data_IF_588337990474
#
_entry.id   IF_588337990474
#
_cell.length_a   1.000
_cell.length_b   1.000
_cell.length_c   1.000
_cell.angle_alpha   90.00
_cell.angle_beta   90.00
_cell.angle_gamma   90.00
#
_symmetry.space_group_name_H-M   'P 1'
#
loop_
_entity.id
_entity.type
_entity.pdbx_description
1 polymer ?
#
# COMPACT_ATOMS: atom_id res chain seq x y z
N UNK A 1 -49.23 33.15 -60.30
CA UNK A 1 -48.14 32.02 -60.13
C UNK A 1 -47.83 32.51 -58.61
N UNK A 2 -48.15 31.69 -57.43
CA UNK A 2 -47.45 31.73 -55.92
C UNK A 2 -46.50 30.83 -55.75
N UNK A 3 -44.87 31.29 -55.70
CA UNK A 3 -43.69 30.35 -55.33
C UNK A 3 -44.00 30.52 -54.05
N UNK A 4 -44.16 29.62 -52.76
CA UNK A 4 -44.32 29.46 -51.67
C UNK A 4 -42.49 29.29 -51.25
N UNK A 5 -41.71 29.84 -50.61
CA UNK A 5 -40.25 29.71 -50.07
C UNK A 5 -40.54 28.83 -48.61
N UNK A 6 -40.56 27.63 -48.55
CA UNK A 6 -40.08 26.71 -47.58
C UNK A 6 -38.54 27.31 -46.93
N UNK A 7 -38.22 27.59 -45.60
CA UNK A 7 -37.66 27.97 -44.94
C UNK A 7 -37.08 26.76 -43.91
N UNK A 8 -36.38 26.21 -44.00
CA UNK A 8 -36.28 25.15 -43.26
C UNK A 8 -34.40 25.24 -42.43
N UNK A 9 -35.59 25.55 -41.12
CA UNK A 9 -34.70 25.44 -40.18
C UNK A 9 -33.99 24.50 -39.36
N UNK A 10 -32.70 24.38 -39.62
CA UNK A 10 -31.90 23.63 -38.96
C UNK A 10 -31.92 23.82 -37.36
N UNK A 11 -32.13 22.60 -36.37
CA UNK A 11 -32.27 22.89 -35.10
C UNK A 11 -30.50 22.75 -34.97
N UNK A 12 -29.35 23.09 -34.45
CA UNK A 12 -28.26 22.38 -33.78
C UNK A 12 -28.52 22.45 -32.40
N UNK A 13 -28.80 21.05 -32.50
CA UNK A 13 -28.69 20.32 -30.90
C UNK A 13 -27.09 20.20 -30.16
N UNK A 14 -26.90 21.48 -29.48
CA UNK A 14 -25.75 21.47 -28.52
C UNK A 14 -25.33 19.97 -27.88
N UNK A 15 -24.88 19.30 -27.93
CA UNK A 15 -24.75 17.94 -27.23
C UNK A 15 -23.57 18.36 -25.79
N UNK A 16 -24.23 19.10 -25.02
CA UNK A 16 -22.68 19.00 -23.47
C UNK A 16 -22.51 17.51 -23.19
N UNK A 17 -21.32 17.12 -23.59
CA UNK A 17 -20.43 16.19 -22.51
C UNK A 17 -20.16 16.39 -21.00
N UNK A 18 -21.10 16.08 -20.47
CA UNK A 18 -20.51 16.36 -18.96
C UNK A 18 -19.38 15.89 -18.89
N UNK A 19 -17.95 16.27 -19.18
CA UNK A 19 -16.93 15.92 -18.54
C UNK A 19 -17.37 16.04 -16.35
N UNK A 20 -17.48 14.84 -16.15
CA UNK A 20 -17.10 14.15 -14.60
C UNK A 20 -15.86 14.39 -15.06
N UNK A 21 -15.72 15.47 -14.02
CA UNK A 21 -14.39 15.64 -13.30
C UNK A 21 -14.14 14.40 -12.28
N UNK A 22 -13.95 13.28 -12.06
CA UNK A 22 -13.27 12.10 -11.00
C UNK A 22 -11.94 13.26 -10.53
N UNK A 23 -12.62 13.76 -9.22
CA UNK A 23 -11.51 14.67 -8.19
C UNK A 23 -10.41 13.61 -7.99
N UNK A 24 -9.33 14.06 -8.77
CA UNK A 24 -7.85 13.19 -8.62
C UNK A 24 -7.82 13.41 -6.55
N UNK A 25 -7.82 12.45 -6.24
CA UNK A 25 -7.64 13.09 -4.91
C UNK A 25 -5.64 12.54 -4.85
N UNK A 26 -5.02 14.05 -4.66
CA UNK A 26 -3.68 14.41 -4.91
C UNK A 26 -3.21 13.34 -3.49
N UNK A 27 -2.50 12.49 -4.13
CA UNK A 27 -1.99 11.30 -3.45
C UNK A 27 -0.85 11.92 -2.75
N UNK A 28 -0.70 11.50 -1.67
CA UNK A 28 0.41 12.04 -0.88
C UNK A 28 0.52 11.09 0.41
N UNK A 29 1.95 10.96 0.52
CA UNK A 29 2.55 10.03 1.49
C UNK A 29 2.12 10.18 3.14
N UNK A 30 1.43 11.12 3.14
CA UNK A 30 0.42 11.81 4.34
C UNK A 30 -0.66 10.79 4.81
N UNK A 31 -0.51 10.20 6.06
CA UNK A 31 -1.64 9.37 6.69
C UNK A 31 -2.39 9.99 6.96
N UNK A 32 -3.45 9.75 6.89
CA UNK A 32 -5.00 10.36 7.71
C UNK A 32 -5.83 9.22 8.46
N UNK A 33 -6.81 9.65 9.38
CA UNK A 33 -7.48 8.68 9.85
C UNK A 33 -8.27 7.89 9.00
N UNK A 34 -8.80 8.37 7.63
CA UNK A 34 -9.54 7.99 6.61
C UNK A 34 -8.90 6.66 6.52
N UNK A 35 -7.48 6.79 5.58
CA UNK A 35 -6.57 5.69 5.62
C UNK A 35 -6.83 4.48 6.37
N UNK A 36 -6.27 4.65 7.46
CA UNK A 36 -6.33 3.50 8.70
C UNK A 36 -7.32 3.04 8.96
N UNK A 37 -8.46 3.65 8.70
CA UNK A 37 -9.89 2.91 8.61
C UNK A 37 -10.14 2.15 8.14
N UNK A 38 -9.91 2.79 6.97
CA UNK A 38 -9.63 2.11 5.72
C UNK A 38 -8.89 1.00 5.71
N UNK A 39 -7.58 0.83 6.11
CA UNK A 39 -7.15 -0.23 5.63
C UNK A 39 -7.70 -1.51 7.21
N UNK A 40 -8.34 -0.94 7.94
CA UNK A 40 -8.62 -1.77 8.91
C UNK A 40 -9.76 -2.52 8.64
N UNK A 41 -10.44 -2.06 7.93
CA UNK A 41 -11.87 -2.44 7.39
C UNK A 41 -11.78 -3.31 6.33
N UNK A 42 -10.48 -3.06 5.64
CA UNK A 42 -10.23 -3.76 4.46
C UNK A 42 -9.62 -5.44 5.19
N UNK A 43 -8.42 -5.31 6.04
CA UNK A 43 -8.55 -6.41 6.88
C UNK A 43 -9.56 -7.32 7.37
N UNK A 44 -10.53 -6.51 7.93
CA UNK A 44 -11.66 -7.29 7.98
C UNK A 44 -12.81 -7.62 6.86
N UNK A 45 -12.61 -6.73 6.16
CA UNK A 45 -13.51 -7.54 4.50
C UNK A 45 -12.81 -9.14 4.18
N UNK A 46 -11.44 -9.10 4.68
CA UNK A 46 -10.74 -9.86 3.80
C UNK A 46 -10.42 -11.06 4.90
N UNK A 47 -11.07 -11.01 5.84
CA UNK A 47 -11.11 -11.94 6.69
C UNK A 47 -9.64 -12.45 7.39
N UNK A 48 -8.91 -11.16 7.60
CA UNK A 48 -7.30 -11.19 7.66
C UNK A 48 -7.51 -10.88 9.42
N UNK A 49 -6.76 -12.29 10.00
CA UNK A 49 -6.59 -12.43 11.45
C UNK A 49 -5.78 -11.17 11.33
N UNK A 50 -5.95 -10.51 12.81
CA UNK A 50 -5.24 -9.75 13.96
C UNK A 50 -4.94 -10.46 15.13
N UNK A 51 -3.51 -11.39 14.66
CA UNK A 51 -2.48 -11.64 15.73
C UNK A 51 -2.50 -11.31 17.00
N UNK A 52 -3.36 -12.20 18.40
CA UNK A 52 -3.29 -11.02 19.29
C UNK A 52 -1.78 -11.58 20.50
N UNK A 53 -1.69 -12.64 19.86
CA UNK A 53 0.25 -13.06 20.76
C UNK A 53 1.11 -13.97 19.72
N UNK A 54 2.20 -14.24 20.32
CA UNK A 54 3.30 -14.87 19.91
C UNK A 54 2.92 -16.14 19.37
N UNK A 55 2.22 -16.67 20.39
CA UNK A 55 0.86 -18.07 20.20
C UNK A 55 0.35 -17.93 19.05
N UNK A 56 -0.30 -16.95 18.33
CA UNK A 56 -1.56 -17.01 17.57
C UNK A 56 -0.59 -17.03 16.38
N UNK A 57 0.48 -15.88 15.93
CA UNK A 57 1.37 -15.63 15.49
C UNK A 57 2.44 -17.47 14.61
N UNK A 58 2.73 -17.67 15.80
CA UNK A 58 3.20 -19.17 15.30
C UNK A 58 1.99 -20.44 15.13
N UNK A 59 0.80 -20.14 15.16
CA UNK A 59 -0.34 -20.84 14.53
C UNK A 59 -0.31 -20.39 13.21
N UNK A 60 -0.54 -19.30 12.78
CA UNK A 60 -0.36 -18.79 11.13
C UNK A 60 0.74 -18.70 10.41
N UNK A 61 1.86 -19.13 11.11
CA UNK A 61 3.30 -19.61 10.15
C UNK A 61 3.02 -21.12 9.81
N UNK A 62 2.16 -22.04 11.16
CA UNK A 62 2.12 -23.54 10.76
C UNK A 62 0.92 -23.82 9.37
N UNK A 63 0.16 -23.08 9.84
CA UNK A 63 -1.55 -22.87 8.71
C UNK A 63 -0.67 -21.86 7.69
N UNK A 64 0.02 -21.19 7.05
CA UNK A 64 0.85 -21.10 5.85
C UNK A 64 -0.13 -19.42 5.61
N UNK A 65 -0.21 -18.53 6.78
CA UNK A 65 -0.76 -17.63 6.61
C UNK A 65 -0.08 -16.13 6.77
N UNK A 66 1.06 -16.63 7.28
CA UNK A 66 2.07 -15.78 7.86
C UNK A 66 3.25 -16.74 7.25
N UNK A 67 4.71 -15.93 6.70
CA UNK A 67 5.67 -16.44 5.91
C UNK A 67 6.75 -15.91 6.33
N UNK A 68 7.87 -16.37 7.09
CA UNK A 68 9.15 -15.80 6.90
C UNK A 68 9.79 -14.59 6.24
N UNK A 69 10.02 -13.74 6.32
CA UNK A 69 11.23 -12.36 5.77
C UNK A 69 12.23 -12.92 5.99
N UNK A 70 13.13 -13.36 5.11
CA UNK A 70 14.54 -13.98 4.46
C UNK A 70 15.58 -12.72 3.98
N UNK A 71 16.44 -12.16 4.74
CA UNK A 71 17.23 -11.24 3.88
C UNK A 71 18.02 -12.04 3.21
N UNK A 72 18.35 -10.88 2.18
CA UNK A 72 18.96 -11.29 0.82
C UNK A 72 19.96 -10.29 0.42
N UNK A 73 20.21 -9.86 -0.41
CA UNK A 73 21.34 -8.92 -1.00
C UNK A 73 20.51 -7.55 -1.35
N UNK A 74 19.42 -7.74 -1.68
CA UNK A 74 18.09 -6.60 -1.83
C UNK A 74 17.57 -5.96 -0.46
N UNK A 75 17.12 -6.53 0.42
CA UNK A 75 16.85 -6.29 1.90
C UNK A 75 17.53 -7.01 2.80
N UNK A 76 17.48 -6.03 4.44
CA UNK A 76 17.87 -6.16 5.23
C UNK A 76 16.58 -6.30 6.00
N UNK A 77 16.67 -6.74 7.56
CA UNK A 77 15.81 -6.89 8.53
C UNK A 77 16.81 -6.14 9.99
N UNK A 78 16.06 -4.64 10.06
CA UNK A 78 16.66 -4.44 11.54
C UNK A 78 16.33 -4.28 12.95
N UNK A 79 16.29 -4.52 13.92
CA UNK A 79 15.93 -5.53 15.10
C UNK A 79 14.02 -5.65 15.21
N UNK A 80 13.89 -6.67 13.89
CA UNK A 80 12.11 -7.11 13.84
C UNK A 80 12.27 -8.26 14.52
N UNK A 81 11.52 -7.66 15.41
CA UNK A 81 11.09 -8.97 16.90
C UNK A 81 10.12 -10.37 16.20
N UNK A 82 8.79 -9.66 14.86
CA UNK A 82 8.32 -10.93 14.35
C UNK A 82 8.93 -10.48 13.02
N UNK A 83 9.62 -11.25 12.14
CA UNK A 83 9.84 -11.43 10.28
C UNK A 83 8.88 -11.95 9.82
N UNK A 84 7.74 -11.42 10.24
CA UNK A 84 6.64 -12.31 9.07
C UNK A 84 6.13 -11.69 8.75
N UNK A 85 5.24 -11.68 7.77
CA UNK A 85 4.40 -11.17 6.79
C UNK A 85 3.34 -12.43 6.11
N UNK A 86 2.12 -11.60 5.51
CA UNK A 86 1.52 -12.74 4.33
C UNK A 86 2.09 -13.19 3.24
N UNK A 87 1.84 -13.88 2.65
CA UNK A 87 2.41 -14.30 1.25
C UNK A 87 2.89 -13.57 0.16
N UNK A 88 1.48 -11.96 0.05
CA UNK A 88 1.52 -11.41 -1.06
C UNK A 88 2.51 -10.23 -0.35
N UNK A 89 2.14 -10.32 0.75
CA UNK A 89 3.32 -8.77 1.55
C UNK A 89 4.76 -9.12 1.16
N UNK A 90 5.17 -10.62 1.24
CA UNK A 90 6.41 -11.29 0.86
C UNK A 90 7.03 -10.49 -0.21
N UNK A 91 5.97 -11.14 -1.33
CA UNK A 91 6.35 -10.98 -2.68
C UNK A 91 6.34 -9.45 -2.98
N UNK A 92 5.81 -8.78 -2.25
CA UNK A 92 5.53 -7.09 -2.94
C UNK A 92 7.35 -6.63 -2.27
N UNK A 93 7.67 -6.77 -0.85
CA UNK A 93 9.03 -6.83 -0.05
C UNK A 93 9.98 -7.27 -1.12
N UNK A 94 10.09 -8.91 -1.50
CA UNK A 94 11.20 -8.98 -2.84
C UNK A 94 11.04 -8.08 -3.82
N UNK A 95 10.03 -7.76 -4.94
CA UNK A 95 9.88 -7.08 -5.83
C UNK A 95 10.47 -5.40 -5.51
N UNK A 96 9.56 -5.17 -4.61
CA UNK A 96 10.34 -3.77 -4.04
C UNK A 96 11.77 -3.48 -3.91
N UNK A 97 12.21 -4.23 -3.47
CA UNK A 97 13.89 -4.52 -2.56
C UNK A 97 14.26 -4.84 -3.62
N UNK A 98 14.41 -5.91 -4.89
CA UNK A 98 14.96 -5.89 -6.04
C UNK A 98 15.36 -4.26 -6.92
N UNK A 99 14.16 -3.58 -7.02
CA UNK A 99 14.33 -2.64 -7.49
C UNK A 99 14.90 -1.36 -6.85
N UNK A 100 14.29 -1.17 -5.65
CA UNK A 100 15.26 -0.49 -4.80
C UNK A 100 17.24 -0.91 -4.54
N UNK A 101 17.34 -2.27 -4.52
CA UNK A 101 18.94 -2.01 -4.38
C UNK A 101 19.10 -1.78 -5.56
N UNK A 102 18.49 -1.96 -7.38
CA UNK A 102 19.28 -1.17 -8.20
C UNK A 102 19.00 -0.27 -8.73
N UNK A 103 18.09 0.63 -8.11
CA UNK A 103 18.31 2.19 -7.84
C UNK A 103 19.53 3.09 -7.25
N UNK A 104 19.64 2.26 -6.21
CA UNK A 104 20.17 2.61 -4.88
C UNK A 104 21.69 2.11 -4.53
N UNK A 105 21.83 0.81 -5.17
CA UNK A 105 23.12 0.33 -4.98
C UNK A 105 23.54 -0.06 -3.41
N UNK A 106 21.77 -0.30 -2.80
CA UNK A 106 22.10 -0.39 -1.93
C UNK A 106 20.46 -1.42 -1.14
N UNK A 107 20.87 -2.21 0.07
CA UNK A 107 19.70 -3.28 -0.03
C UNK A 107 18.46 -2.33 0.95
N UNK A 108 17.26 -2.68 0.54
CA UNK A 108 16.11 -1.75 1.80
C UNK A 108 16.09 -2.04 2.90
N UNK A 109 15.67 -1.55 3.53
CA UNK A 109 16.14 -1.99 5.45
C UNK A 109 14.33 -1.57 5.86
N UNK A 110 14.31 -3.34 6.80
CA UNK A 110 12.76 -3.25 7.31
C UNK A 110 13.13 -3.16 8.54
N UNK A 111 12.37 -2.58 9.05
CA UNK A 111 12.01 -1.98 10.76
C UNK A 111 10.73 -2.49 11.47
N UNK A 112 9.87 -3.26 10.77
CA UNK A 112 8.90 -3.41 11.20
C UNK A 112 8.43 -4.60 10.14
N UNK A 113 7.40 -5.38 10.97
CA UNK A 113 6.67 -6.31 9.77
C UNK A 113 5.51 -6.93 10.29
N UNK A 114 5.20 -8.07 11.05
CA UNK A 114 4.13 -8.43 11.92
C UNK A 114 4.62 -7.98 13.74
N UNK A 115 3.34 -7.50 14.01
CA UNK A 115 3.12 -6.64 15.48
C UNK A 115 2.17 -7.25 15.93
N UNK A 116 2.45 -8.55 17.34
CA UNK A 116 0.90 -8.71 17.67
C UNK A 116 0.15 -7.70 18.73
N UNK A 117 -0.82 -7.64 18.34
CA UNK A 117 -1.75 -6.52 19.19
C UNK A 117 -1.39 -6.25 20.54
N UNK A 118 -0.95 -7.75 21.39
CA UNK A 118 -0.53 -7.46 22.90
C UNK A 118 1.17 -6.72 22.74
N UNK A 119 1.72 -6.50 21.80
CA UNK A 119 3.46 -5.70 21.61
C UNK A 119 3.02 -4.94 20.82
N UNK A 120 1.71 -4.08 20.47
CA UNK A 120 1.86 -2.77 20.17
C UNK A 120 3.02 -1.90 20.52
N UNK A 121 3.32 -0.72 20.11
CA UNK A 121 3.98 0.39 20.79
C UNK A 121 2.41 1.37 21.34
N UNK A 122 3.15 2.01 22.79
CA UNK A 122 1.97 2.73 23.28
C UNK A 122 1.12 3.90 22.88
N UNK A 123 2.10 4.10 21.50
CA UNK A 123 1.66 5.30 20.27
C UNK A 123 1.14 4.28 19.51
N UNK A 124 0.92 3.28 19.26
CA UNK A 124 0.46 2.85 17.64
C UNK A 124 -1.53 3.10 17.86
N UNK A 125 -2.07 3.23 16.37
CA UNK A 125 -3.13 3.25 16.40
C UNK A 125 -3.63 2.25 16.64
N UNK A 126 -5.00 2.20 17.36
CA UNK A 126 -5.92 0.71 18.17
C UNK A 126 -6.40 0.38 16.67
N UNK A 127 -6.43 0.82 15.24
CA UNK A 127 -6.72 -0.05 14.24
C UNK A 127 -5.70 0.02 13.08
N UNK A 128 -4.12 -0.47 13.77
CA UNK A 128 -3.03 -0.74 13.32
C UNK A 128 -3.49 -2.60 12.85
N UNK A 129 -2.38 -2.43 11.85
CA UNK A 129 -3.14 -3.78 11.07
C UNK A 129 -1.30 -4.53 10.29
N UNK A 130 -1.03 -3.79 11.30
CA UNK A 130 0.43 -4.74 11.78
C UNK A 130 0.25 -6.36 12.38
N UNK A 131 -0.85 -6.31 13.13
CA UNK A 131 -1.32 -7.68 13.44
C UNK A 131 -1.57 -8.72 12.29
N UNK A 132 -2.48 -8.39 11.47
CA UNK A 132 -2.59 -8.88 10.00
C UNK A 132 -1.47 -9.35 9.30
N UNK A 133 -0.36 -8.91 9.03
CA UNK A 133 1.19 -9.41 8.21
C UNK A 133 0.98 -8.33 6.97
N UNK A 134 -0.17 -7.55 7.13
CA UNK A 134 -0.17 -6.78 5.64
C UNK A 134 0.58 -5.69 5.70
N UNK A 135 0.83 -5.06 6.88
CA UNK A 135 1.72 -4.20 6.93
C UNK A 135 3.10 -4.27 7.48
N UNK A 136 4.06 -3.30 7.12
CA UNK A 136 5.56 -3.06 7.07
C UNK A 136 5.92 -1.57 7.23
N UNK A 137 7.13 -0.94 8.44
CA UNK A 137 7.96 -0.34 8.35
C UNK A 137 8.67 -0.39 8.02
N UNK A 138 9.39 0.74 6.70
CA UNK A 138 10.85 0.46 6.04
C UNK A 138 11.73 1.61 6.07
N UNK A 139 13.21 1.17 6.52
CA UNK A 139 13.36 2.43 6.96
C UNK A 139 13.73 3.44 5.58
N UNK A 140 13.43 5.08 6.65
CA UNK A 140 13.58 6.20 5.28
C UNK A 140 14.93 6.50 5.13
N UNK A 141 15.34 6.49 3.75
CA UNK A 141 16.69 6.56 3.47
C UNK A 141 16.87 8.43 3.33
N UNK A 142 17.66 8.99 2.80
CA UNK A 142 18.07 10.36 2.44
C UNK A 142 17.71 10.51 0.61
N UNK A 143 18.74 11.25 0.41
CA UNK A 143 19.37 12.01 -1.17
C UNK A 143 18.15 11.25 -2.36
N UNK A 144 18.77 10.66 -3.19
CA UNK A 144 18.16 9.93 -4.50
C UNK A 144 17.28 9.39 -3.95
N UNK A 145 17.92 8.23 -3.10
CA UNK A 145 16.74 7.04 -2.74
C UNK A 145 15.43 7.17 -1.89
N UNK A 146 15.68 8.44 -1.55
CA UNK A 146 14.42 8.94 -0.85
C UNK A 146 13.39 8.78 -1.96
N UNK A 147 14.16 9.78 -2.47
CA UNK A 147 12.78 10.40 -3.73
C UNK A 147 12.85 8.91 -5.06
N UNK A 148 13.53 8.30 -4.81
CA UNK A 148 12.95 7.17 -5.65
C UNK A 148 12.01 6.78 -4.72
N UNK A 149 11.87 5.78 -3.77
CA UNK A 149 11.36 5.55 -2.66
C UNK A 149 9.59 6.41 -2.37
N UNK A 150 9.85 6.98 -2.43
CA UNK A 150 8.79 8.03 -2.24
C UNK A 150 7.94 8.29 -4.06
N UNK A 151 8.77 8.14 -5.20
CA UNK A 151 7.92 8.35 -5.92
C UNK A 151 7.64 6.89 -6.20
N UNK A 152 8.02 5.56 -6.12
CA UNK A 152 7.30 4.48 -5.98
C UNK A 152 6.54 4.03 -5.33
N UNK A 153 6.41 4.15 -4.14
CA UNK A 153 5.36 4.20 -2.83
C UNK A 153 4.03 4.87 -3.51
N UNK A 154 4.29 6.23 -4.40
CA UNK A 154 3.04 7.30 -4.68
C UNK A 154 2.48 6.70 -5.82
N UNK A 155 3.61 5.37 -6.77
CA UNK A 155 3.01 5.12 -8.24
C UNK A 155 2.07 3.88 -7.57
N UNK A 156 2.48 3.18 -6.82
CA UNK A 156 1.61 1.96 -6.13
C UNK A 156 0.33 2.59 -5.60
N UNK A 157 0.45 3.79 -4.67
CA UNK A 157 -0.62 4.10 -4.22
C UNK A 157 -1.80 4.60 -5.01
N UNK A 158 -0.90 4.86 -6.13
CA UNK A 158 -2.31 5.59 -7.45
C UNK A 158 -2.46 3.87 -8.07
N UNK A 159 -2.78 3.12 -8.18
CA UNK A 159 -2.91 1.62 -8.24
C UNK A 159 -3.14 1.40 -7.69
N UNK A 160 -3.67 1.75 -6.31
CA UNK A 160 -4.31 1.33 -5.02
C UNK A 160 -4.22 0.25 -4.97
N UNK A 161 -2.63 -0.30 -4.11
CA UNK A 161 -2.20 -1.88 -4.43
C UNK A 161 -1.66 -1.64 -2.91
N UNK A 162 -1.31 -0.19 -2.44
CA UNK A 162 -1.03 -0.21 -1.18
C UNK A 162 -1.31 1.12 -0.45
N UNK A 163 -1.75 1.57 0.71
CA UNK A 163 -1.36 2.94 1.16
C UNK A 163 0.35 3.05 2.07
N UNK A 164 0.73 4.12 1.50
CA UNK A 164 1.73 4.42 2.27
C UNK A 164 2.32 5.76 2.93
N UNK A 165 2.82 5.59 4.83
CA UNK A 165 2.90 7.08 4.63
C UNK A 165 4.22 7.39 5.47
N UNK A 166 4.47 8.68 5.21
CA UNK A 166 5.92 9.01 5.75
C UNK A 166 5.80 9.74 7.42
N UNK A 167 6.36 8.65 7.95
CA UNK A 167 6.15 9.27 9.45
C UNK A 167 7.44 9.84 9.63
N UNK A 168 7.76 10.88 10.67
CA UNK A 168 9.03 12.03 11.36
C UNK A 168 9.66 11.01 12.42
N UNK A 169 9.03 10.60 13.33
CA UNK A 169 9.72 10.28 14.64
C UNK A 169 8.72 8.92 15.34
N UNK A 170 9.40 7.84 14.80
CA UNK A 170 10.67 7.67 13.95
C UNK A 170 10.47 7.96 12.69
N UNK A 171 11.64 8.50 12.11
CA UNK A 171 11.69 8.49 10.48
C UNK A 171 11.71 7.06 9.94
N UNK A 172 10.06 6.49 9.26
CA UNK A 172 10.34 5.75 8.29
C UNK A 172 9.13 5.75 7.35
N UNK A 173 9.06 4.82 6.25
CA UNK A 173 7.49 4.75 5.62
C UNK A 173 6.83 3.25 6.46
N UNK A 174 5.40 4.12 7.00
CA UNK A 174 4.70 2.80 7.09
C UNK A 174 3.96 2.38 5.90
N UNK A 175 4.13 0.97 5.51
CA UNK A 175 3.44 0.90 3.90
C UNK A 175 2.85 -0.79 4.17
N UNK A 176 1.35 -0.55 4.18
CA UNK A 176 -0.26 -1.35 3.91
C UNK A 176 0.11 -1.91 2.69
N UNK A 177 -0.17 -3.02 2.09
CA UNK A 177 -0.38 -3.23 1.36
C UNK A 177 -1.43 -4.64 1.26
N UNK A 178 -2.25 -4.25 0.35
CA UNK A 178 -3.80 -4.56 -0.13
C UNK A 178 -3.73 -5.76 -1.31
N UNK A 179 -3.63 -7.27 -0.69
CA UNK A 179 -3.27 -8.51 -1.13
C UNK A 179 -3.93 -8.54 -2.50
N UNK A 180 -5.26 -8.66 -2.40
CA UNK A 180 -5.89 -9.09 -3.59
C UNK A 180 -5.50 -7.47 -4.72
N UNK A 181 -5.98 -6.25 -4.13
CA UNK A 181 -5.32 -5.89 -5.71
C UNK A 181 -4.09 -5.97 -5.70
N UNK A 182 -3.11 -6.04 -5.20
CA UNK A 182 -1.64 -6.28 -5.28
C UNK A 182 -1.56 -8.04 -6.33
N UNK A 183 -2.18 -8.81 -6.34
CA UNK A 183 -2.05 -9.79 -7.04
C UNK A 183 -2.87 -9.63 -8.54
N UNK A 184 -3.78 -8.76 -8.50
CA UNK A 184 -4.47 -8.65 -9.63
C UNK A 184 -3.48 -7.62 -10.58
N UNK A 185 -3.16 -6.91 -9.77
CA UNK A 185 -1.81 -5.95 -10.51
C UNK A 185 -0.54 -6.48 -11.23
N UNK A 186 -0.29 -7.33 -10.29
CA UNK A 186 0.68 -8.50 -10.67
C UNK A 186 0.67 -9.42 -11.87
N UNK A 187 -0.70 -9.69 -12.00
CA UNK A 187 -1.09 -10.31 -13.53
C UNK A 187 -1.27 -9.91 -14.42
N UNK A 188 -1.45 -8.72 -14.50
CA UNK A 188 -1.84 -7.25 -15.31
C UNK A 188 -0.80 -6.82 -15.90
N UNK A 189 0.50 -6.93 -15.70
CA UNK A 189 2.25 -7.25 -16.44
C UNK A 189 2.80 -7.92 -16.57
#
# INVERSE_FOLDING_TARGET
MHRSRFRIAAALAVVVLGISSTAIRAQSLRGSHTSVRYAYTYARHHDLDLYRSASDVRRAIRDGDLVRLRPNGHYTLHRVSYPYVTPTTRTFVERLAGQYSQACGAPLEITSAVRPTRRQPANSSPLSVHPAGIALDLHRPTGTCLRWLRHTLLTLESERVVDATEERHPAHFHVIVFGEPYRRFLASR
#
